data_IF_717516453884
#
_entry.id   IF_717516453884
#
_cell.length_a   1.000
_cell.length_b   1.000
_cell.length_c   1.000
_cell.angle_alpha   90.00
_cell.angle_beta   90.00
_cell.angle_gamma   90.00
#
_symmetry.space_group_name_H-M   'P 1'
#
loop_
_entity.id
_entity.type
_entity.pdbx_description
1 polymer ?
#
# COMPACT_ATOMS: atom_id res chain seq x y z
N UNK A 1 -14.29 -27.69 21.79
CA UNK A 1 -14.14 -26.49 21.83
C UNK A 1 -14.81 -26.09 20.65
N UNK A 2 -15.42 -25.20 19.99
CA UNK A 2 -15.95 -24.97 18.93
C UNK A 2 -15.38 -23.70 18.34
N UNK A 3 -14.87 -23.76 16.83
CA UNK A 3 -14.41 -23.03 15.74
C UNK A 3 -15.05 -21.81 15.74
N UNK A 4 -15.08 -20.78 16.23
CA UNK A 4 -16.16 -19.49 15.31
C UNK A 4 -15.77 -18.98 13.76
N UNK A 5 -16.51 -19.33 12.83
CA UNK A 5 -16.05 -19.11 11.50
C UNK A 5 -16.03 -17.42 11.05
N UNK A 6 -14.85 -16.60 11.55
CA UNK A 6 -15.58 -15.34 10.98
C UNK A 6 -14.01 -15.02 10.43
N UNK A 7 -13.50 -15.59 9.06
CA UNK A 7 -12.43 -15.22 8.01
C UNK A 7 -13.51 -15.18 6.94
N UNK A 8 -14.03 -13.91 6.85
CA UNK A 8 -14.63 -13.79 5.17
C UNK A 8 -13.51 -13.50 4.49
N UNK A 9 -13.30 -14.75 3.58
CA UNK A 9 -12.73 -15.00 2.51
C UNK A 9 -12.38 -13.71 1.94
N UNK A 10 -11.37 -12.58 1.63
CA UNK A 10 -11.69 -11.55 0.63
C UNK A 10 -11.81 -12.47 -0.98
N UNK A 11 -13.00 -12.24 -1.47
CA UNK A 11 -13.07 -13.06 -2.57
C UNK A 11 -12.91 -11.79 -3.20
N UNK A 12 -11.76 -10.89 -3.86
CA UNK A 12 -11.68 -10.90 -4.96
C UNK A 12 -12.27 -10.83 -6.89
N UNK A 13 -13.60 -10.11 -6.07
CA UNK A 13 -14.56 -9.93 -6.87
C UNK A 13 -14.38 -8.63 -7.72
N UNK A 14 -13.46 -8.89 -9.01
CA UNK A 14 -13.42 -7.38 -9.87
C UNK A 14 -14.43 -6.75 -9.96
N UNK A 15 -14.79 -5.74 -10.04
CA UNK A 15 -16.22 -5.45 -10.53
C UNK A 15 -15.67 -5.63 -11.94
N UNK A 16 -16.94 -5.58 -12.89
CA UNK A 16 -16.77 -5.46 -14.61
C UNK A 16 -16.21 -4.05 -14.59
N UNK A 17 -15.21 -4.19 -15.56
CA UNK A 17 -14.47 -3.35 -16.58
C UNK A 17 -15.45 -1.57 -15.95
N UNK A 18 -15.39 -0.88 -15.16
CA UNK A 18 -15.40 0.45 -15.04
C UNK A 18 -15.41 1.36 -16.27
N UNK A 19 -16.45 0.92 -16.94
CA UNK A 19 -16.81 1.99 -18.15
C UNK A 19 -16.00 3.25 -18.10
N UNK A 20 -14.89 3.13 -18.82
CA UNK A 20 -14.09 4.68 -19.06
C UNK A 20 -15.42 5.45 -19.25
N UNK A 21 -15.64 6.52 -18.78
CA UNK A 21 -16.38 7.91 -18.84
C UNK A 21 -15.46 8.69 -19.24
N UNK A 22 -15.65 8.68 -20.28
CA UNK A 22 -14.86 10.02 -21.08
C UNK A 22 -15.13 11.49 -20.33
N UNK A 23 -14.30 11.62 -19.58
CA UNK A 23 -13.92 12.92 -18.73
C UNK A 23 -13.78 13.92 -19.46
N UNK A 24 -14.33 15.39 -19.39
CA UNK A 24 -14.27 16.49 -19.90
C UNK A 24 -12.73 16.64 -20.12
N UNK A 25 -11.88 17.30 -21.06
CA UNK A 25 -11.05 17.53 -20.95
C UNK A 25 -10.44 18.51 -20.35
N UNK A 26 -10.11 17.87 -19.22
CA UNK A 26 -9.65 18.95 -17.63
C UNK A 26 -8.35 18.09 -17.10
N UNK A 27 -7.46 18.40 -16.38
CA UNK A 27 -6.16 17.64 -15.88
C UNK A 27 -6.62 16.55 -14.70
N UNK A 28 -6.36 15.09 -15.55
CA UNK A 28 -6.64 13.71 -14.67
C UNK A 28 -5.75 13.74 -13.53
N UNK A 29 -6.20 14.33 -12.21
CA UNK A 29 -5.60 13.63 -11.25
C UNK A 29 -5.96 12.42 -10.87
N UNK A 30 -4.90 11.43 -11.40
CA UNK A 30 -4.60 10.27 -11.01
C UNK A 30 -4.80 9.75 -9.17
N UNK A 31 -5.80 8.96 -8.81
CA UNK A 31 -5.91 8.49 -7.27
C UNK A 31 -4.75 7.42 -6.75
N UNK A 32 -4.24 7.80 -5.57
CA UNK A 32 -3.29 7.17 -5.34
C UNK A 32 -3.51 6.41 -4.18
N UNK A 33 -3.17 5.01 -4.28
CA UNK A 33 -3.58 4.24 -2.49
C UNK A 33 -2.12 4.27 -1.96
N UNK A 34 -1.44 4.53 -0.97
CA UNK A 34 -0.52 4.24 -0.32
C UNK A 34 -0.33 3.05 0.57
N UNK A 35 0.04 1.76 0.47
CA UNK A 35 -0.01 0.34 1.01
C UNK A 35 1.24 -0.02 1.76
N UNK A 36 0.99 0.82 3.40
CA UNK A 36 2.56 0.76 3.67
C UNK A 36 2.56 -0.62 5.21
N UNK A 37 3.39 -1.35 5.05
CA UNK A 37 3.67 -2.13 6.64
C UNK A 37 4.71 -1.35 7.37
N UNK A 38 4.68 -1.28 8.49
CA UNK A 38 5.52 -0.87 9.23
C UNK A 38 5.68 -1.81 10.84
N UNK A 39 6.86 -1.57 10.90
CA UNK A 39 7.51 -2.18 12.39
C UNK A 39 8.12 -1.33 13.19
N UNK A 40 8.66 -0.14 12.96
CA UNK A 40 9.01 0.80 13.75
C UNK A 40 9.98 1.93 13.04
N UNK A 41 10.88 2.65 13.60
CA UNK A 41 11.33 3.86 12.81
C UNK A 41 10.31 4.59 12.40
N UNK A 42 9.15 4.81 12.94
CA UNK A 42 7.90 5.67 13.25
C UNK A 42 8.42 7.12 12.43
N UNK A 43 9.22 7.81 12.97
CA UNK A 43 9.45 9.22 12.84
C UNK A 43 9.79 9.38 10.76
N UNK A 44 10.28 8.26 10.48
CA UNK A 44 10.09 7.86 8.80
C UNK A 44 8.84 7.91 8.31
N UNK A 45 8.20 7.25 9.17
CA UNK A 45 6.43 6.75 8.63
C UNK A 45 6.16 8.24 8.97
N UNK A 46 5.69 9.68 9.54
CA UNK A 46 5.66 9.99 9.96
C UNK A 46 6.17 11.21 8.68
N UNK A 47 7.43 11.61 8.37
CA UNK A 47 8.01 12.34 6.80
C UNK A 47 7.18 11.41 5.55
N UNK A 48 6.52 10.66 5.45
CA UNK A 48 6.27 9.28 4.77
C UNK A 48 4.77 10.40 4.57
N UNK A 49 3.94 10.23 5.57
CA UNK A 49 2.50 10.77 5.64
C UNK A 49 2.50 12.24 5.05
N UNK A 50 3.17 13.20 5.42
CA UNK A 50 3.44 14.25 5.15
C UNK A 50 3.63 14.83 4.24
N UNK A 51 4.80 13.75 3.24
CA UNK A 51 5.03 13.81 1.79
C UNK A 51 3.95 13.69 1.13
N UNK A 52 3.86 12.32 1.07
CA UNK A 52 2.77 12.01 0.59
C UNK A 52 1.22 12.67 0.88
N UNK A 53 0.91 13.11 1.71
CA UNK A 53 -0.50 13.73 1.68
C UNK A 53 -1.29 14.26 0.51
N UNK A 54 -1.90 13.93 0.09
CA UNK A 54 -2.75 14.78 -1.24
C UNK A 54 -3.92 14.53 -1.21
N UNK A 55 -4.83 15.30 -1.98
CA UNK A 55 -6.30 15.15 -2.08
C UNK A 55 -6.97 13.92 -2.75
N UNK A 56 -5.99 13.66 -3.69
CA UNK A 56 -5.85 12.26 -4.87
C UNK A 56 -5.15 11.28 -4.21
N UNK A 57 -4.79 11.01 -2.69
CA UNK A 57 -3.92 9.64 -2.59
C UNK A 57 -4.84 9.75 -1.05
N UNK A 58 -4.96 8.23 -0.88
CA UNK A 58 -5.55 7.73 1.04
C UNK A 58 -4.49 6.65 1.00
N UNK A 59 -4.38 6.45 2.28
CA UNK A 59 -2.99 5.50 3.16
C UNK A 59 -3.70 4.38 3.85
N UNK A 60 -3.60 3.37 3.62
CA UNK A 60 -3.50 2.04 4.03
C UNK A 60 -2.65 1.38 5.00
N UNK A 61 -2.64 1.06 6.43
CA UNK A 61 -1.24 1.09 6.99
C UNK A 61 -1.78 -0.19 7.90
N UNK A 62 -0.66 -1.34 7.73
CA UNK A 62 -0.50 -2.19 8.89
C UNK A 62 0.69 -1.56 9.86
N UNK A 63 0.74 -2.05 10.77
CA UNK A 63 1.63 -1.72 11.95
C UNK A 63 1.34 -3.25 12.96
N UNK A 64 2.48 -4.00 12.85
CA UNK A 64 2.88 -5.11 13.24
C UNK A 64 2.50 -4.99 14.66
N UNK A 65 1.51 -6.57 15.29
CA UNK A 65 1.33 -6.44 16.05
C UNK A 65 2.09 -6.55 17.15
N UNK A 66 3.85 -7.40 17.21
CA UNK A 66 4.39 -6.77 17.90
C UNK A 66 4.82 -5.13 18.33
N UNK A 67 4.61 -4.33 17.93
CA UNK A 67 4.89 -3.10 18.49
C UNK A 67 4.14 -2.72 19.61
N UNK A 68 4.88 -2.65 20.79
CA UNK A 68 3.66 -2.48 22.06
C UNK A 68 3.29 -0.74 21.89
N UNK A 69 3.95 0.09 21.99
CA UNK A 69 3.36 1.81 21.93
C UNK A 69 3.02 2.42 20.74
N UNK A 70 1.99 2.27 19.95
CA UNK A 70 1.63 3.09 18.44
C UNK A 70 0.56 3.80 18.77
N UNK A 71 1.02 5.32 18.96
CA UNK A 71 -0.20 6.49 18.79
C UNK A 71 -1.24 6.24 17.52
N UNK A 72 -1.79 5.81 17.04
CA UNK A 72 -3.00 5.68 16.38
C UNK A 72 -3.35 6.94 16.13
N UNK A 73 -3.87 7.83 17.00
CA UNK A 73 -4.71 8.65 16.81
C UNK A 73 -3.60 9.92 16.53
N UNK A 74 -2.10 10.20 17.25
CA UNK A 74 -1.49 11.35 16.13
C UNK A 74 -1.17 10.64 15.12
N UNK A 75 -0.99 9.32 14.28
CA UNK A 75 -0.27 9.19 13.29
C UNK A 75 -1.81 9.42 11.99
N UNK A 76 -2.81 9.06 12.89
CA UNK A 76 -4.32 9.42 11.89
C UNK A 76 -4.21 10.88 11.27
N UNK A 77 -3.64 11.65 12.73
CA UNK A 77 -4.14 13.43 12.47
C UNK A 77 -2.91 13.68 11.23
N UNK A 78 -1.60 13.28 10.98
CA UNK A 78 -0.78 13.69 10.44
C UNK A 78 -0.96 14.16 8.79
N UNK A 79 -1.84 13.32 8.03
CA UNK A 79 -2.01 13.90 6.45
C UNK A 79 -3.31 15.09 7.20
N UNK A 80 -3.40 15.68 6.38
CA UNK A 80 -4.58 17.23 6.33
C UNK A 80 -5.59 16.93 5.30
N UNK A 81 -4.85 16.18 4.53
CA UNK A 81 -6.13 15.77 2.57
C UNK A 81 -5.93 14.45 2.80
N UNK A 82 -5.56 13.61 2.74
CA UNK A 82 -5.39 12.54 2.55
C UNK A 82 -6.45 11.31 3.79
N UNK A 83 -6.96 10.35 3.60
CA UNK A 83 -7.65 9.56 4.37
C UNK A 83 -6.47 8.32 5.04
N UNK A 84 -6.76 7.79 6.46
CA UNK A 84 -5.63 7.63 7.00
C UNK A 84 -6.36 5.92 7.52
N UNK A 85 -6.07 4.79 6.66
CA UNK A 85 -6.62 3.52 7.15
C UNK A 85 -5.76 2.71 8.10
N UNK A 86 -6.15 2.09 9.00
CA UNK A 86 -5.07 1.10 9.89
C UNK A 86 -6.01 -0.10 9.81
N UNK A 87 -5.21 -0.75 9.46
CA UNK A 87 -5.74 -2.20 9.63
C UNK A 87 -5.91 -3.35 10.89
N UNK A 88 -6.24 -4.41 11.15
CA UNK A 88 -6.03 -4.90 12.21
C UNK A 88 -4.87 -5.51 11.90
N UNK A 89 -3.74 -5.75 13.26
CA UNK A 89 -2.78 -6.15 13.67
C UNK A 89 -2.40 -7.63 13.47
N UNK A 90 -1.61 -7.73 13.02
CA UNK A 90 -0.71 -9.30 12.96
C UNK A 90 0.83 -9.31 12.67
N UNK A 91 1.10 -10.28 13.78
CA UNK A 91 2.83 -10.56 13.73
C UNK A 91 3.16 -10.68 12.43
N UNK A 92 4.33 -9.91 11.57
CA UNK A 92 5.05 -10.10 10.32
C UNK A 92 5.87 -10.56 10.68
N UNK A 93 6.69 -11.83 10.07
CA UNK A 93 7.58 -12.65 10.11
C UNK A 93 8.03 -12.10 8.49
N UNK A 94 9.77 -11.36 8.56
CA UNK A 94 10.32 -11.14 7.52
C UNK A 94 10.70 -12.38 6.03
N UNK A 95 10.35 -12.53 5.41
CA UNK A 95 10.57 -13.85 4.39
C UNK A 95 9.62 -14.62 4.24
N UNK A 96 8.29 -14.62 5.27
CA UNK A 96 7.59 -15.07 5.20
C UNK A 96 6.14 -15.25 4.84
N UNK A 97 4.95 -16.07 4.77
CA UNK A 97 4.12 -15.94 3.94
C UNK A 97 2.89 -14.94 4.83
N UNK A 98 3.52 -14.60 5.78
CA UNK A 98 2.91 -13.65 6.51
C UNK A 98 2.90 -12.09 5.95
N UNK A 99 3.89 -11.99 5.26
CA UNK A 99 4.45 -10.65 4.65
C UNK A 99 3.47 -10.72 3.33
N UNK A 100 3.08 -11.36 2.60
CA UNK A 100 2.62 -11.55 1.31
C UNK A 100 1.16 -11.68 1.55
N UNK A 101 0.41 -11.75 3.19
CA UNK A 101 -0.96 -12.46 3.42
C UNK A 101 -1.48 -10.55 4.17
N UNK A 102 -0.43 -10.29 4.49
CA UNK A 102 -0.62 -8.95 5.12
C UNK A 102 -0.43 -6.99 3.86
N UNK A 103 0.04 -7.71 2.60
CA UNK A 103 -0.02 -7.25 1.68
C UNK A 103 -1.37 -7.79 0.39
N UNK A 104 -1.77 -8.18 0.75
CA UNK A 104 -2.88 -9.15 -0.05
C UNK A 104 -3.96 -8.26 0.71
N UNK A 105 -3.97 -8.08 1.99
CA UNK A 105 -5.07 -7.62 3.08
C UNK A 105 -4.98 -5.81 3.16
N UNK A 106 -3.86 -5.65 2.58
CA UNK A 106 -3.75 -3.80 2.21
C UNK A 106 -4.41 -3.69 0.95
N UNK A 107 -4.38 -4.83 0.02
CA UNK A 107 -4.93 -4.38 -1.21
C UNK A 107 -6.63 -4.64 -1.12
N UNK A 108 -6.73 -5.77 -0.29
CA UNK A 108 -7.94 -5.65 -0.55
C UNK A 108 -8.96 -4.70 0.49
N UNK A 109 -8.20 -4.09 1.46
CA UNK A 109 -8.52 -3.25 1.93
C UNK A 109 -8.92 -1.71 1.27
N UNK A 110 -8.01 -1.71 0.07
CA UNK A 110 -8.01 -0.42 -0.48
C UNK A 110 -8.50 -0.23 -1.85
N UNK A 111 -8.90 -1.82 -2.57
CA UNK A 111 -9.41 -2.02 -4.21
C UNK A 111 -11.41 -1.61 -3.63
N UNK A 112 -11.34 -1.35 -3.16
CA UNK A 112 -13.15 -1.09 -2.78
C UNK A 112 -13.33 0.84 -3.01
N UNK A 113 -12.13 1.23 -2.92
CA UNK A 113 -11.55 2.79 -3.01
C UNK A 113 -11.67 3.40 -4.32
N UNK A 114 -11.23 2.33 -5.31
CA UNK A 114 -11.16 2.89 -6.90
C UNK A 114 -9.73 3.26 -7.18
N UNK A 115 -9.22 3.52 -6.78
CA UNK A 115 -7.89 3.78 -6.70
C UNK A 115 -7.20 3.66 -8.08
N UNK A 116 -6.48 4.78 -8.82
CA UNK A 116 -5.44 4.51 -10.58
C UNK A 116 -4.45 3.41 -10.14
N UNK A 117 -3.86 3.81 -9.32
CA UNK A 117 -2.33 3.07 -8.30
C UNK A 117 -2.49 2.88 -7.13
N UNK A 118 -1.62 2.19 -7.18
CA UNK A 118 -1.78 0.96 -5.38
C UNK A 118 -0.08 1.01 -5.48
N UNK A 119 0.47 1.40 -4.29
CA UNK A 119 2.03 1.79 -3.72
C UNK A 119 1.86 0.77 -2.55
N UNK A 120 2.91 -0.16 -3.07
CA UNK A 120 3.51 -1.31 -1.51
C UNK A 120 4.71 -0.03 -1.13
N UNK A 121 4.68 0.13 0.31
CA UNK A 121 5.45 0.60 0.86
C UNK A 121 5.91 -0.14 2.01
N UNK A 122 7.15 0.19 2.17
CA UNK A 122 7.65 -0.42 3.69
C UNK A 122 7.67 1.03 4.96
N UNK A 123 7.15 0.97 5.70
CA UNK A 123 7.50 2.24 6.47
C UNK A 123 8.70 2.84 6.86
N UNK A 124 9.89 2.44 6.20
CA UNK A 124 11.08 2.81 6.25
C UNK A 124 11.68 3.30 4.77
N UNK A 125 10.62 3.26 3.85
CA UNK A 125 10.95 3.54 2.41
C UNK A 125 10.97 5.26 2.55
N UNK A 126 11.52 5.90 1.78
CA UNK A 126 11.74 7.37 1.18
C UNK A 126 11.29 7.65 0.05
N UNK A 127 10.54 8.55 -0.64
CA UNK A 127 10.47 8.76 -1.60
C UNK A 127 11.68 9.83 -2.27
N UNK A 128 12.11 9.89 -3.10
CA UNK A 128 13.24 10.17 -4.14
C UNK A 128 12.81 11.49 -5.09
N UNK A 129 11.82 11.52 -5.27
CA UNK A 129 10.92 12.70 -6.05
C UNK A 129 9.79 13.39 -5.01
N UNK A 130 9.78 14.60 -5.84
CA UNK A 130 8.54 15.39 -5.19
C UNK A 130 7.65 14.89 -5.24
N UNK A 131 6.62 15.34 -4.82
CA UNK A 131 4.74 14.26 -4.49
C UNK A 131 4.51 15.00 -6.35
N UNK A 132 4.91 16.47 -6.61
CA UNK A 132 4.55 16.92 -8.04
C UNK A 132 4.98 16.07 -9.19
N UNK A 133 6.15 15.79 -8.86
CA UNK A 133 6.96 14.79 -10.03
C UNK A 133 6.17 13.68 -9.87
N UNK A 134 6.21 12.82 -8.72
CA UNK A 134 5.18 11.60 -8.69
C UNK A 134 4.17 11.56 -9.36
N UNK A 135 2.84 12.75 -9.06
CA UNK A 135 1.62 12.67 -10.00
C UNK A 135 2.00 13.35 -10.84
N UNK A 136 2.18 13.68 -11.43
CA UNK A 136 2.76 14.37 -13.06
C UNK A 136 3.29 13.13 -13.15
N UNK A 137 4.11 11.81 -13.09
CA UNK A 137 4.48 10.88 -13.73
C UNK A 137 3.70 10.09 -13.91
N UNK A 138 2.99 9.53 -13.22
CA UNK A 138 1.54 8.54 -13.29
C UNK A 138 0.69 8.85 -13.84
N UNK A 139 0.31 10.44 -14.07
CA UNK A 139 -0.18 10.97 -15.20
C UNK A 139 -0.34 10.74 -16.33
N UNK A 140 1.27 10.96 -16.59
CA UNK A 140 2.27 10.35 -18.13
C UNK A 140 1.99 9.39 -18.67
N UNK A 141 1.75 8.14 -17.49
CA UNK A 141 2.14 6.41 -17.84
C UNK A 141 0.31 6.29 -18.52
N UNK A 142 0.24 5.53 -19.27
CA UNK A 142 -0.46 4.35 -20.19
C UNK A 142 -1.60 4.37 -19.25
N UNK A 143 -2.69 4.36 -18.61
CA UNK A 143 -4.23 3.18 -18.39
C UNK A 143 -3.50 2.35 -17.73
N UNK A 144 -3.54 1.67 -16.91
CA UNK A 144 -3.55 0.08 -16.87
C UNK A 144 -2.01 -0.62 -16.71
N UNK A 145 -1.15 0.61 -16.32
CA UNK A 145 0.77 0.27 -17.02
C UNK A 145 0.67 -0.34 -15.15
N UNK A 146 1.32 -1.52 -14.58
CA UNK A 146 1.83 -2.02 -13.87
C UNK A 146 3.33 -2.11 -13.65
N UNK A 147 4.10 -1.31 -12.43
CA UNK A 147 5.25 -1.40 -12.37
C UNK A 147 5.81 -2.38 -11.68
N UNK A 148 6.25 -3.33 -12.04
CA UNK A 148 7.34 -4.85 -12.06
C UNK A 148 8.57 -4.90 -12.06
N UNK A 149 9.55 -4.82 -10.98
CA UNK A 149 11.11 -5.29 -11.42
C UNK A 149 11.15 -6.41 -11.06
N UNK A 150 11.88 -7.46 -11.91
CA UNK A 150 12.55 -8.26 -12.33
C UNK A 150 14.05 -8.26 -12.05
N UNK A 151 14.53 -9.21 -11.11
CA UNK A 151 15.99 -9.26 -10.78
C UNK A 151 16.38 -10.32 -11.96
N UNK A 152 17.40 -9.87 -12.06
CA UNK A 152 18.78 -10.36 -13.04
C UNK A 152 18.55 -11.90 -12.63
N UNK A 153 18.99 -13.14 -13.31
CA UNK A 153 19.19 -14.55 -13.18
C UNK A 153 20.08 -14.70 -12.05
N UNK A 154 21.44 -13.51 -12.64
CA UNK A 154 22.78 -14.01 -11.37
C UNK A 154 22.29 -13.68 -9.94
N UNK A 155 21.37 -12.57 -9.51
CA UNK A 155 21.15 -12.43 -8.00
C UNK A 155 19.66 -13.24 -7.95
N UNK A 156 18.94 -14.11 -8.63
CA UNK A 156 18.30 -15.44 -8.40
C UNK A 156 18.93 -16.04 -7.78
N UNK A 157 20.28 -16.66 -7.85
CA UNK A 157 21.11 -17.94 -7.74
C UNK A 157 21.68 -17.60 -6.42
N UNK A 158 21.34 -16.47 -6.01
CA UNK A 158 22.46 -16.37 -4.52
C UNK A 158 20.83 -16.24 -3.35
N UNK A 159 19.54 -16.36 -3.70
CA UNK A 159 18.48 -16.51 -3.31
C UNK A 159 17.77 -17.56 -3.16
N UNK A 160 18.26 -18.65 -4.31
CA UNK A 160 17.31 -19.69 -3.97
C UNK A 160 17.38 -20.65 -2.73
N UNK A 161 18.53 -20.08 -1.65
CA UNK A 161 18.46 -20.92 -0.54
C UNK A 161 17.26 -19.73 1.18
N UNK A 162 16.64 -18.80 0.19
CA UNK A 162 16.00 -18.34 0.98
C UNK A 162 14.45 -18.59 0.54
N UNK A 163 13.99 -19.79 -0.24
CA UNK A 163 12.95 -19.92 -1.12
C UNK A 163 12.87 -21.90 -1.05
N UNK A 164 13.62 -22.32 0.16
CA UNK A 164 13.35 -23.55 0.55
C UNK A 164 12.20 -23.87 0.88
N UNK A 165 11.13 -24.59 0.19
CA UNK A 165 10.14 -25.03 1.18
C UNK A 165 10.14 -26.38 1.72
#
# INVERSE_FOLDING_TARGET
MRFSPSARACRLTFPPMLRIMKAPKGVFFMRHAWLIITHGNFEILEKQLRFLDSENADFFIHVDARVKDFDFAHFRSIPRKSRVTFLDRKPISWGHFSQVDCELRLLCAAVPGGYDYYHLLSGVDVPVKTRQYIENYFSSVRPGTNFVHFQHKEIIRDHRDRVKF
#
